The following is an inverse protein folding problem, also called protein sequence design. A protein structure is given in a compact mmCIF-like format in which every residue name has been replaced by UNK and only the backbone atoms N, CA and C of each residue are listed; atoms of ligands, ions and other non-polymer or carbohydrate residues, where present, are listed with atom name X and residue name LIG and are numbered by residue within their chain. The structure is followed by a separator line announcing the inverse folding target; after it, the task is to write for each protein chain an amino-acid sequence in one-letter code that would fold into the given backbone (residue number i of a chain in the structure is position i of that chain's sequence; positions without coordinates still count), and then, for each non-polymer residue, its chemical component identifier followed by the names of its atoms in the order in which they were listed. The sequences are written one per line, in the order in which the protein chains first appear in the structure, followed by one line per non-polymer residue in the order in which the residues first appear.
data_IF_680166909554
#
_entry.id   IF_680166909554
#
_cell.length_a   1.000
_cell.length_b   1.000
_cell.length_c   1.000
_cell.angle_alpha   90.00
_cell.angle_beta   90.00
_cell.angle_gamma   90.00
#
_symmetry.space_group_name_H-M   'P 1'
#
loop_
_entity.id
_entity.type
_entity.pdbx_description
1 polymer ?
#
# COMPACT_ATOMS: atom_id res chain seq x y z
N UNK A 1 -12.47 -38.24 -11.16
CA UNK A 1 -12.14 -37.38 -11.78
C UNK A 1 -11.04 -36.61 -10.16
N UNK A 2 -9.59 -36.20 -10.73
CA UNK A 2 -8.82 -36.32 -9.89
C UNK A 2 -8.14 -35.10 -10.01
N UNK A 3 -8.21 -33.90 -8.79
CA UNK A 3 -7.64 -32.51 -8.81
C UNK A 3 -6.03 -32.63 -9.31
N UNK A 4 -5.84 -32.09 -9.65
CA UNK A 4 -4.28 -32.08 -10.16
C UNK A 4 -3.91 -30.76 -8.79
N UNK A 5 -4.02 -31.20 -7.93
CA UNK A 5 -3.10 -30.21 -7.40
C UNK A 5 -1.80 -29.46 -7.03
N UNK A 6 -0.70 -30.28 -7.93
CA UNK A 6 0.83 -29.63 -7.94
C UNK A 6 0.32 -28.41 -8.87
N UNK A 7 -0.19 -28.84 -10.34
CA UNK A 7 -0.57 -27.38 -10.66
C UNK A 7 -1.79 -26.19 -10.69
N UNK A 8 -2.31 -26.57 -9.65
CA UNK A 8 -3.29 -25.19 -9.23
C UNK A 8 -2.37 -24.52 -8.02
N UNK A 9 -1.65 -25.07 -7.17
CA UNK A 9 -0.65 -24.49 -6.31
C UNK A 9 0.45 -23.54 -7.36
N UNK A 10 1.00 -24.32 -8.70
CA UNK A 10 1.83 -23.61 -9.14
C UNK A 10 1.70 -22.27 -10.28
N UNK A 11 -0.04 -22.78 -10.12
CA UNK A 11 -0.58 -21.78 -10.83
C UNK A 11 -0.97 -20.58 -9.82
N UNK A 12 -1.10 -20.63 -8.84
CA UNK A 12 -1.52 -19.55 -7.80
C UNK A 12 -0.58 -18.73 -7.28
N UNK A 13 0.99 -19.59 -7.38
CA UNK A 13 2.01 -18.76 -6.92
C UNK A 13 2.40 -18.15 -8.04
N UNK A 14 2.53 -18.82 -9.31
CA UNK A 14 2.74 -17.34 -10.73
C UNK A 14 1.58 -16.44 -10.50
N UNK A 15 0.52 -16.57 -10.31
CA UNK A 15 -0.21 -15.43 -10.18
C UNK A 15 0.08 -14.50 -8.95
N UNK A 16 0.51 -14.81 -8.17
CA UNK A 16 0.99 -13.83 -7.00
C UNK A 16 2.09 -13.34 -7.60
N UNK A 17 3.00 -13.46 -8.13
CA UNK A 17 4.37 -13.05 -8.81
C UNK A 17 3.81 -12.49 -9.61
N UNK A 18 2.79 -12.81 -10.52
CA UNK A 18 2.50 -11.30 -11.25
C UNK A 18 2.35 -10.21 -10.98
N UNK A 19 1.08 -10.23 -10.23
CA UNK A 19 0.44 -9.55 -8.29
C UNK A 19 1.45 -8.83 -8.27
N UNK A 20 2.34 -9.17 -7.65
CA UNK A 20 3.48 -8.28 -6.64
C UNK A 20 4.62 -7.54 -7.46
N UNK A 21 4.76 -8.23 -9.13
CA UNK A 21 5.55 -7.49 -10.04
C UNK A 21 4.56 -6.27 -10.40
N UNK A 22 3.71 -6.35 -10.96
CA UNK A 22 2.84 -5.23 -11.53
C UNK A 22 2.84 -4.15 -10.10
N UNK A 23 2.33 -4.87 -9.23
CA UNK A 23 2.31 -3.29 -8.07
C UNK A 23 3.94 -2.87 -7.55
N UNK A 24 4.62 -3.36 -7.83
CA UNK A 24 6.12 -2.73 -7.73
C UNK A 24 6.72 -2.11 -8.51
N UNK A 25 6.16 -2.42 -10.12
CA UNK A 25 6.29 -1.50 -11.56
C UNK A 25 5.76 -0.14 -11.32
N UNK A 26 4.67 0.28 -9.97
CA UNK A 26 3.62 1.33 -10.06
C UNK A 26 4.34 2.09 -8.67
N UNK A 27 5.49 1.33 -8.31
CA UNK A 27 6.16 2.37 -6.59
C UNK A 27 7.16 3.81 -7.18
N UNK A 28 6.95 4.73 -6.86
CA UNK A 28 7.82 5.79 -6.73
C UNK A 28 8.92 5.66 -6.08
N UNK A 29 10.04 5.86 -6.40
CA UNK A 29 11.09 5.74 -5.10
C UNK A 29 11.09 7.67 -4.81
N UNK A 30 10.93 7.18 -3.54
CA UNK A 30 11.04 8.62 -2.69
C UNK A 30 11.34 8.37 -1.26
N UNK A 31 12.23 9.46 -1.05
CA UNK A 31 12.80 9.41 0.22
C UNK A 31 11.24 10.53 1.46
N UNK A 32 11.41 9.50 2.35
CA UNK A 32 10.44 9.95 3.42
C UNK A 32 11.01 10.80 4.56
N UNK A 33 10.40 11.78 4.85
CA UNK A 33 11.09 12.55 5.79
C UNK A 33 10.03 12.84 7.16
N UNK A 34 10.54 13.31 8.41
CA UNK A 34 9.36 13.37 9.19
C UNK A 34 9.18 15.09 8.94
N UNK A 35 7.92 15.41 9.16
CA UNK A 35 7.15 16.72 8.43
C UNK A 35 6.49 16.79 7.50
N UNK A 36 6.98 15.73 6.09
CA UNK A 36 6.40 15.53 5.31
C UNK A 36 4.95 15.59 4.90
N UNK A 37 4.23 15.89 3.96
CA UNK A 37 3.07 15.84 3.70
C UNK A 37 2.59 14.72 3.07
N UNK A 38 1.64 13.04 2.98
CA UNK A 38 1.61 11.97 2.61
C UNK A 38 0.04 12.00 2.51
N UNK A 39 -0.63 11.32 1.33
CA UNK A 39 -2.42 11.09 1.37
C UNK A 39 -1.90 9.86 1.15
N UNK A 40 -2.90 9.23 2.00
CA UNK A 40 -3.09 7.73 2.72
C UNK A 40 -3.78 7.08 1.34
N UNK A 41 -3.43 5.35 0.58
CA UNK A 41 -4.00 4.93 -0.09
C UNK A 41 -5.31 4.30 0.46
N UNK A 42 -5.93 4.42 0.28
CA UNK A 42 -7.81 3.32 0.97
C UNK A 42 -7.68 2.31 0.16
N UNK A 43 -7.68 0.91 0.72
CA UNK A 43 -8.10 -0.25 0.33
C UNK A 43 -8.94 -0.15 -0.64
N UNK A 44 -8.40 -1.51 -1.77
CA UNK A 44 -8.92 -1.83 -2.92
C UNK A 44 -10.24 -2.50 -2.31
N UNK A 45 -11.04 -2.11 -1.80
CA UNK A 45 -12.38 -2.90 -1.46
C UNK A 45 -13.97 -2.56 -2.76
N UNK A 46 -14.33 -3.14 -2.87
CA UNK A 46 -15.19 -2.90 -4.09
C UNK A 46 -16.05 -1.37 -3.33
N UNK A 47 -15.97 -0.27 -4.14
CA UNK A 47 -16.53 1.44 -3.81
C UNK A 47 -17.09 1.68 -5.20
N UNK A 48 -17.89 2.40 -5.00
CA UNK A 48 -18.42 3.27 -5.65
C UNK A 48 -17.52 4.13 -6.88
N UNK A 49 -17.65 4.17 -7.89
CA UNK A 49 -16.68 4.98 -8.50
C UNK A 49 -16.34 6.34 -8.28
N UNK A 50 -17.63 6.66 -7.69
CA UNK A 50 -17.41 8.75 -7.26
C UNK A 50 -16.26 8.88 -5.99
N UNK A 51 -16.00 7.38 -5.04
CA UNK A 51 -15.11 7.65 -4.15
C UNK A 51 -13.85 7.89 -4.08
N UNK A 52 -13.22 8.76 -3.48
CA UNK A 52 -11.90 8.72 -2.78
C UNK A 52 -11.00 7.65 -3.07
N UNK A 53 -9.83 7.90 -4.11
CA UNK A 53 -8.96 6.95 -4.43
C UNK A 53 -7.32 7.15 -2.60
N UNK A 54 -7.76 8.13 -2.91
CA UNK A 54 -6.74 8.34 -1.00
C UNK A 54 -7.60 9.45 -0.19
N UNK A 55 -6.96 9.72 0.94
CA UNK A 55 -7.61 10.16 1.81
C UNK A 55 -6.50 11.36 2.50
N UNK A 56 -7.13 12.26 2.20
CA UNK A 56 -6.53 13.65 3.35
C UNK A 56 -5.12 13.47 2.93
N UNK A 57 -4.77 14.70 3.48
CA UNK A 57 -3.23 15.36 3.77
C UNK A 57 -3.21 14.89 5.10
N UNK A 58 -1.92 14.29 5.47
CA UNK A 58 -1.27 13.79 6.72
C UNK A 58 0.23 13.82 6.68
N UNK A 59 0.61 14.42 7.90
CA UNK A 59 1.97 14.97 7.57
C UNK A 59 2.74 13.40 8.95
N UNK A 60 3.63 13.43 8.61
CA UNK A 60 4.35 12.13 8.54
C UNK A 60 5.47 12.76 10.45
N UNK A 61 5.41 12.01 11.19
CA UNK A 61 5.74 12.52 12.39
C UNK A 61 6.91 11.42 12.63
N UNK A 62 6.94 10.33 11.92
CA UNK A 62 8.33 9.60 12.15
C UNK A 62 8.27 8.41 11.13
N UNK A 63 9.57 8.38 10.80
CA UNK A 63 9.97 7.63 9.82
C UNK A 63 10.51 6.24 10.34
N UNK A 64 10.30 5.21 9.96
CA UNK A 64 11.06 3.68 10.76
C UNK A 64 11.66 2.89 9.80
N UNK A 65 12.90 2.07 9.87
CA UNK A 65 13.53 1.41 9.33
C UNK A 65 13.08 0.18 8.25
N UNK A 66 12.33 -0.16 9.40
CA UNK A 66 11.02 -1.16 8.38
C UNK A 66 10.49 -0.92 7.28
N UNK A 67 10.38 0.19 6.52
CA UNK A 67 9.51 0.62 5.50
C UNK A 67 8.12 1.44 6.01
N UNK A 68 8.09 1.48 7.20
CA UNK A 68 6.83 2.06 7.58
C UNK A 68 6.72 3.19 8.28
N UNK A 69 5.99 4.40 8.49
CA UNK A 69 5.54 5.84 8.74
C UNK A 69 5.04 5.76 9.82
N UNK A 70 4.83 6.61 10.44
CA UNK A 70 3.43 6.86 11.43
C UNK A 70 3.34 8.56 11.37
N UNK A 71 1.51 8.21 10.94
CA UNK A 71 1.28 9.45 9.88
C UNK A 71 0.50 9.97 11.38
N UNK A 72 -0.08 11.22 11.02
CA UNK A 72 -0.76 12.06 12.06
C UNK A 72 -1.98 12.66 11.26
N UNK A 73 -3.26 11.61 12.15
CA UNK A 73 -4.54 12.21 11.56
C UNK A 73 -5.32 13.33 12.50
N UNK A 74 -4.65 13.94 13.45
CA UNK A 74 -4.76 15.30 14.29
C UNK A 74 -5.55 14.50 15.63
N UNK A 75 -6.36 13.31 15.36
CA UNK A 75 -6.91 12.95 17.07
C UNK A 75 -6.36 11.33 17.19
N UNK A 76 -5.49 10.93 16.53
CA UNK A 76 -4.52 9.49 16.56
C UNK A 76 -3.57 9.66 15.50
N UNK A 77 -2.44 8.57 15.83
CA UNK A 77 -1.44 8.46 15.00
C UNK A 77 -2.15 7.19 14.22
N UNK A 78 -1.14 7.12 13.30
CA UNK A 78 -1.14 5.38 12.45
C UNK A 78 -0.39 5.32 11.80
N UNK A 79 0.38 3.54 12.39
CA UNK A 79 1.50 3.41 11.49
C UNK A 79 1.42 2.66 10.37
N UNK A 80 1.69 3.19 9.13
CA UNK A 80 1.40 2.96 7.58
C UNK A 80 2.84 2.30 7.08
N UNK A 81 2.28 1.32 6.03
CA UNK A 81 3.44 1.24 5.29
C UNK A 81 3.96 2.30 3.92
N UNK A 82 4.97 2.61 3.84
CA UNK A 82 5.32 3.76 2.73
C UNK A 82 4.12 2.96 1.44
N UNK A 83 4.16 1.91 1.20
CA UNK A 83 3.46 1.01 0.20
C UNK A 83 1.86 1.80 0.08
N UNK A 84 1.70 2.33 0.93
CA UNK A 84 0.08 2.87 1.06
C UNK A 84 0.10 4.16 1.13
N UNK A 85 1.20 4.59 0.74
CA UNK A 85 0.78 6.40 0.85
C UNK A 85 1.54 7.36 -0.59
N UNK A 86 1.05 8.00 -1.07
CA UNK A 86 1.55 9.20 -1.93
C UNK A 86 2.04 10.25 -1.44
N UNK A 87 3.63 10.62 -1.82
CA UNK A 87 4.00 12.32 -1.56
C UNK A 87 3.09 12.85 -2.47
N UNK A 88 3.29 14.15 -1.97
CA UNK A 88 2.38 15.10 -2.43
C UNK A 88 3.08 16.42 -2.66
#
# INVERSE_FOLDING_TARGET
YQANWSYLSKRRFETILQDNDRENDKRIEHFYNAGDHVMLRVPKTPRAKTRAVAQGLFTIKQVHNNGTVTIDKGATTQQVSIRRIFPC
#
